data_IF_004200421316
#
_entry.id   IF_004200421316
#
_cell.length_a   1.000
_cell.length_b   1.000
_cell.length_c   1.000
_cell.angle_alpha   90.00
_cell.angle_beta   90.00
_cell.angle_gamma   90.00
#
_symmetry.space_group_name_H-M   'P 1'
#
loop_
_entity.id
_entity.type
_entity.pdbx_description
1 polymer ?
#
# COMPACT_ATOMS: atom_id res chain seq x y z
N UNK A 1 -20.20 11.85 -32.18
CA UNK A 1 -21.18 10.54 -32.46
C UNK A 1 -19.85 9.09 -32.34
N UNK A 2 -20.39 8.46 -31.80
CA UNK A 2 -19.12 6.89 -31.97
C UNK A 2 -19.11 6.32 -33.28
N UNK A 3 -19.64 7.21 -34.39
CA UNK A 3 -19.57 6.93 -36.03
C UNK A 3 -17.98 7.57 -36.33
N UNK A 4 -17.29 8.18 -35.54
CA UNK A 4 -16.17 9.03 -36.17
C UNK A 4 -14.65 8.30 -35.50
N UNK A 5 -15.51 6.76 -35.12
CA UNK A 5 -14.18 6.04 -34.15
C UNK A 5 -13.52 5.13 -35.11
N UNK A 6 -12.15 4.90 -35.54
CA UNK A 6 -11.98 4.30 -36.59
C UNK A 6 -11.15 2.85 -35.67
N UNK A 7 -12.14 1.82 -36.28
CA UNK A 7 -11.75 0.52 -35.63
C UNK A 7 -11.31 -0.80 -36.18
N UNK A 8 -10.97 0.00 -37.28
CA UNK A 8 -10.26 -1.53 -38.19
C UNK A 8 -9.39 -2.08 -37.93
N UNK A 9 -8.35 -0.97 -36.79
CA UNK A 9 -6.66 -1.10 -36.50
C UNK A 9 -7.21 -2.54 -35.52
N UNK A 10 -8.29 -3.19 -35.05
CA UNK A 10 -9.02 -3.26 -33.86
C UNK A 10 -9.51 -4.75 -33.88
N UNK A 11 -8.88 -5.94 -33.64
CA UNK A 11 -9.09 -7.38 -34.12
C UNK A 11 -10.59 -7.20 -33.11
N UNK A 12 -11.46 -8.11 -33.55
CA UNK A 12 -12.47 -8.92 -32.79
C UNK A 12 -11.94 -9.57 -31.73
N UNK A 13 -12.31 -9.61 -30.19
CA UNK A 13 -12.00 -10.05 -29.33
C UNK A 13 -12.42 -11.42 -28.94
N UNK A 14 -12.31 -12.96 -29.57
CA UNK A 14 -12.72 -14.15 -29.79
C UNK A 14 -12.63 -14.35 -28.24
N UNK A 15 -12.65 -15.74 -27.89
CA UNK A 15 -12.68 -16.37 -26.90
C UNK A 15 -11.29 -16.88 -26.10
N UNK A 16 -10.53 -16.77 -27.63
CA UNK A 16 -9.54 -17.47 -27.77
C UNK A 16 -8.63 -16.47 -27.07
N UNK A 17 -9.02 -15.19 -27.48
CA UNK A 17 -8.12 -13.82 -26.56
C UNK A 17 -7.82 -14.49 -24.76
N UNK A 18 -9.18 -14.56 -24.49
CA UNK A 18 -9.74 -14.25 -23.10
C UNK A 18 -9.29 -16.05 -22.54
N UNK A 19 -9.47 -17.05 -23.51
CA UNK A 19 -8.78 -18.70 -22.35
C UNK A 19 -7.24 -18.28 -21.61
N UNK A 20 -6.93 -17.61 -21.82
CA UNK A 20 -5.08 -17.37 -21.12
C UNK A 20 -5.20 -16.00 -20.13
N UNK A 21 -6.76 -15.55 -19.86
CA UNK A 21 -6.69 -14.13 -19.22
C UNK A 21 -6.32 -14.84 -17.71
N UNK A 22 -5.70 -14.74 -16.75
CA UNK A 22 -5.66 -14.58 -15.60
C UNK A 22 -6.14 -13.64 -14.60
N UNK A 23 -7.30 -14.08 -13.48
CA UNK A 23 -7.21 -12.95 -12.77
C UNK A 23 -6.59 -12.66 -11.48
N UNK A 24 -5.99 -11.62 -12.09
CA UNK A 24 -4.54 -10.97 -10.74
C UNK A 24 -5.68 -10.48 -9.46
N UNK A 25 -5.46 -10.86 -8.48
CA UNK A 25 -6.12 -10.32 -7.36
C UNK A 25 -5.46 -8.94 -6.66
N UNK A 26 -5.72 -8.00 -6.16
CA UNK A 26 -4.62 -7.64 -5.33
C UNK A 26 -3.84 -7.89 -4.35
N UNK A 27 -2.57 -7.93 -4.78
CA UNK A 27 -1.52 -8.31 -3.66
C UNK A 27 -1.32 -7.33 -2.65
N UNK A 28 -2.18 -8.39 -1.60
CA UNK A 28 -2.33 -7.79 -0.28
C UNK A 28 -0.53 -7.89 0.29
N UNK A 29 0.12 -7.15 0.26
CA UNK A 29 1.57 -6.87 1.36
C UNK A 29 0.54 -7.00 2.28
N UNK A 30 1.03 -8.44 2.84
CA UNK A 30 0.94 -9.02 4.62
C UNK A 30 1.60 -8.10 5.58
N UNK A 31 2.01 -7.04 5.05
CA UNK A 31 2.23 -6.27 6.36
C UNK A 31 1.86 -4.65 6.18
N UNK A 32 0.67 -4.05 5.79
CA UNK A 32 0.23 -2.99 5.65
C UNK A 32 -0.12 -2.87 6.93
N UNK A 33 0.01 -2.14 7.94
CA UNK A 33 -0.72 -1.58 8.91
C UNK A 33 -1.37 0.46 8.81
N UNK A 34 -2.44 -0.22 9.20
CA UNK A 34 -3.39 1.55 9.36
C UNK A 34 -3.21 2.39 10.23
N UNK A 35 -2.72 3.45 9.81
CA UNK A 35 -2.59 4.42 9.97
C UNK A 35 -3.25 5.89 10.22
N UNK A 36 -4.02 6.83 10.75
CA UNK A 36 -4.31 8.02 10.35
C UNK A 36 -4.62 8.68 9.64
N UNK A 37 -5.12 9.60 8.98
CA UNK A 37 -5.26 9.85 7.70
C UNK A 37 -3.94 11.25 7.44
N UNK A 38 -4.13 12.09 8.47
CA UNK A 38 -3.61 13.24 8.78
C UNK A 38 -2.29 12.93 9.27
N UNK A 39 -2.13 12.06 9.50
CA UNK A 39 -0.39 11.51 10.51
C UNK A 39 0.02 11.10 9.12
N UNK A 40 -0.88 10.46 8.27
CA UNK A 40 0.13 9.59 6.99
C UNK A 40 0.31 11.12 5.66
N UNK A 41 -0.59 12.03 5.97
CA UNK A 41 -0.62 12.79 4.66
C UNK A 41 0.76 14.05 5.43
N UNK A 42 1.10 13.89 6.65
CA UNK A 42 2.30 15.08 6.82
C UNK A 42 3.10 14.49 6.52
N UNK A 43 3.55 12.67 6.72
CA UNK A 43 4.60 11.99 6.31
C UNK A 43 4.71 12.01 4.46
N UNK A 44 3.55 12.32 4.17
CA UNK A 44 3.83 12.62 2.48
C UNK A 44 4.52 13.96 2.02
N UNK A 45 4.23 14.99 3.14
CA UNK A 45 4.47 16.04 2.19
C UNK A 45 6.20 16.19 2.87
N UNK A 46 6.83 15.83 3.84
CA UNK A 46 8.00 15.57 4.15
C UNK A 46 8.84 14.69 3.66
N UNK A 47 8.52 13.37 2.85
CA UNK A 47 9.29 12.67 2.89
C UNK A 47 8.38 11.77 1.12
N UNK A 48 9.51 11.18 0.20
CA UNK A 48 9.22 10.61 -1.05
C UNK A 48 8.71 8.98 -0.20
N UNK A 49 8.27 8.11 -1.14
CA UNK A 49 8.29 6.69 -1.12
C UNK A 49 10.11 6.32 -1.40
N UNK A 50 10.49 5.53 -0.97
CA UNK A 50 10.35 4.25 0.04
C UNK A 50 10.69 5.07 1.55
N UNK A 51 11.28 6.04 1.60
CA UNK A 51 12.07 6.50 2.84
C UNK A 51 10.82 6.99 3.50
N UNK A 52 9.76 7.47 3.17
CA UNK A 52 8.43 7.46 3.66
C UNK A 52 8.01 6.73 4.94
N UNK A 53 7.62 5.32 4.26
CA UNK A 53 7.30 3.64 5.21
C UNK A 53 8.44 3.35 5.84
N UNK A 54 9.60 3.92 5.66
CA UNK A 54 11.06 3.74 6.54
C UNK A 54 10.78 3.87 7.77
N UNK A 55 10.72 5.63 7.22
CA UNK A 55 10.61 6.63 8.74
C UNK A 55 9.31 6.54 9.99
N UNK A 56 8.12 6.23 9.15
CA UNK A 56 6.99 5.88 9.82
C UNK A 56 7.29 4.25 10.49
N UNK A 57 8.05 3.43 9.80
CA UNK A 57 8.26 2.31 10.76
C UNK A 57 9.03 2.55 11.47
N UNK A 58 10.22 3.24 11.57
CA UNK A 58 10.92 3.42 12.37
C UNK A 58 10.76 4.25 14.20
N UNK A 59 9.53 5.30 13.67
CA UNK A 59 9.06 6.27 14.92
C UNK A 59 7.89 4.98 15.39
N UNK A 60 7.51 4.28 14.67
CA UNK A 60 7.02 2.78 15.64
C UNK A 60 7.39 1.93 16.52
N UNK A 61 8.77 1.84 16.16
CA UNK A 61 9.92 0.74 16.71
C UNK A 61 10.18 1.71 17.58
N UNK A 62 10.72 2.82 17.92
CA UNK A 62 10.92 3.53 19.04
C UNK A 62 9.95 3.76 20.28
N UNK A 63 8.63 4.32 19.79
CA UNK A 63 7.34 4.21 20.54
C UNK A 63 7.45 2.59 21.56
N UNK A 64 7.64 1.09 20.22
CA UNK A 64 7.33 0.61 20.62
C UNK A 64 8.52 -0.68 22.04
N UNK A 65 9.49 0.09 21.67
CA UNK A 65 10.71 -0.31 22.63
C UNK A 65 10.52 0.54 24.11
N UNK A 66 10.37 2.20 24.33
CA UNK A 66 9.90 2.69 24.95
C UNK A 66 8.86 2.24 26.01
N UNK A 67 7.43 1.96 25.63
CA UNK A 67 6.80 1.32 26.10
C UNK A 67 6.68 -0.23 26.59
N UNK A 68 7.69 -1.36 25.60
CA UNK A 68 8.11 -1.98 26.91
C UNK A 68 8.90 -1.99 28.18
N UNK A 69 10.08 -1.12 27.20
CA UNK A 69 11.00 -0.98 28.80
C UNK A 69 9.77 -0.10 29.86
N UNK A 70 8.96 0.61 29.77
CA UNK A 70 8.01 1.36 30.50
C UNK A 70 7.49 -0.25 31.73
N UNK A 71 6.31 -0.96 30.58
CA UNK A 71 5.82 -2.02 31.28
C UNK A 71 6.91 -3.35 31.95
N UNK A 72 7.99 -3.14 31.72
CA UNK A 72 8.96 -4.17 32.13
C UNK A 72 9.40 -3.63 33.51
N UNK A 73 10.01 -2.18 33.90
CA UNK A 73 9.69 -1.47 35.50
C UNK A 73 8.78 -1.30 35.74
N UNK A 74 6.67 -1.62 35.71
CA UNK A 74 5.99 -1.27 35.81
C UNK A 74 5.44 -2.41 36.44
N UNK A 75 6.01 -3.56 35.96
CA UNK A 75 5.72 -5.60 36.64
C UNK A 75 7.09 -5.89 37.45
N UNK A 76 8.04 -4.79 37.66
CA UNK A 76 8.64 -5.14 39.00
C UNK A 76 8.57 -4.56 40.48
N UNK A 77 7.28 -3.52 40.62
CA UNK A 77 7.02 -3.00 41.66
C UNK A 77 5.83 -4.15 42.59
#
# INVERSE_FOLDING_TARGET
MDEDIDLSDIPELGEEFFAKARRIGPLVEKNSVVVDSDIYEWFRSTLPEPERSKRISQVLRVYMERYQARLAMAGQG
#
